data_IF_254372737625
#
_entry.id   IF_254372737625
#
_cell.length_a   1.000
_cell.length_b   1.000
_cell.length_c   1.000
_cell.angle_alpha   90.00
_cell.angle_beta   90.00
_cell.angle_gamma   90.00
#
_symmetry.space_group_name_H-M   'P 1'
#
loop_
_entity.id
_entity.type
_entity.pdbx_description
1 polymer ?
#
# COMPACT_ATOMS: atom_id res chain seq x y z
N UNK A 1 -24.61 15.06 4.66
CA UNK A 1 -25.40 14.67 3.91
C UNK A 1 -24.42 13.99 2.81
N UNK A 2 -25.52 12.40 2.05
CA UNK A 2 -24.87 11.89 1.34
C UNK A 2 -24.50 12.74 0.12
N UNK A 3 -23.07 12.58 -0.63
CA UNK A 3 -22.50 12.61 -1.66
C UNK A 3 -22.74 12.36 -2.66
N UNK A 4 -23.58 11.56 -2.66
CA UNK A 4 -24.11 10.84 -3.74
C UNK A 4 -24.98 11.22 -4.68
N UNK A 5 -24.32 11.52 -6.16
CA UNK A 5 -25.19 11.88 -7.42
C UNK A 5 -24.69 13.64 -7.43
N UNK A 6 -23.47 13.91 -6.41
CA UNK A 6 -22.64 15.64 -6.86
C UNK A 6 -21.99 15.58 -7.75
N UNK A 7 -21.87 16.40 -8.70
CA UNK A 7 -20.69 16.56 -9.90
C UNK A 7 -19.69 17.04 -9.48
N UNK A 8 -18.25 17.10 -9.52
CA UNK A 8 -17.12 17.68 -8.97
C UNK A 8 -16.22 17.69 -9.94
N UNK A 9 -15.35 18.72 -10.33
CA UNK A 9 -14.57 18.85 -11.23
C UNK A 9 -15.14 18.97 -12.49
N UNK A 10 -14.34 18.34 -13.57
CA UNK A 10 -14.76 18.64 -14.87
C UNK A 10 -15.58 17.42 -15.36
N UNK A 11 -16.93 17.57 -14.44
CA UNK A 11 -18.14 16.43 -14.76
C UNK A 11 -18.17 14.95 -14.04
N UNK A 12 -17.18 14.89 -13.14
CA UNK A 12 -16.87 13.67 -12.14
C UNK A 12 -18.25 13.41 -11.49
N UNK A 13 -19.40 12.62 -11.40
CA UNK A 13 -19.97 12.45 -10.70
C UNK A 13 -19.91 11.44 -9.33
N UNK A 14 -19.98 11.90 -8.27
CA UNK A 14 -19.97 11.04 -7.22
C UNK A 14 -21.37 9.76 -6.90
N UNK A 15 -21.13 8.54 -6.77
CA UNK A 15 -21.53 7.44 -6.98
C UNK A 15 -22.34 6.83 -5.38
N UNK A 16 -21.29 6.46 -4.82
CA UNK A 16 -21.27 5.88 -3.48
C UNK A 16 -20.04 5.73 -2.85
N UNK A 17 -20.28 5.53 -1.75
CA UNK A 17 -18.72 5.77 -0.45
C UNK A 17 -18.14 4.37 -0.76
N UNK A 18 -16.83 3.93 -1.03
CA UNK A 18 -16.10 2.90 -1.16
C UNK A 18 -15.61 2.59 0.25
N UNK A 19 -14.94 3.38 1.14
CA UNK A 19 -14.64 3.81 2.48
C UNK A 19 -14.24 4.49 2.89
N UNK A 20 -14.04 4.58 4.31
CA UNK A 20 -13.81 5.62 4.99
C UNK A 20 -12.23 5.32 6.15
N UNK A 21 -11.37 6.65 5.78
CA UNK A 21 -10.01 6.32 6.09
C UNK A 21 -9.96 7.42 7.64
N UNK A 22 -9.29 7.41 8.13
CA UNK A 22 -9.01 8.29 9.55
C UNK A 22 -9.29 9.56 8.89
N UNK A 23 -8.85 10.18 7.99
CA UNK A 23 -8.63 11.79 7.71
C UNK A 23 -9.43 11.94 6.47
N UNK A 24 -10.45 10.97 5.76
CA UNK A 24 -10.61 10.86 4.53
C UNK A 24 -11.64 10.00 4.27
N UNK A 25 -12.59 10.04 3.54
CA UNK A 25 -13.83 9.11 2.95
C UNK A 25 -13.59 9.14 1.07
N UNK A 26 -13.41 7.58 1.06
CA UNK A 26 -13.21 7.79 -0.55
C UNK A 26 -14.33 7.30 -1.25
N UNK A 27 -14.91 7.84 -2.10
CA UNK A 27 -16.03 7.64 -3.26
C UNK A 27 -15.54 6.78 -4.63
N UNK A 28 -16.58 6.10 -5.10
CA UNK A 28 -16.37 5.53 -6.51
C UNK A 28 -17.23 6.64 -7.38
N UNK A 29 -16.48 6.65 -7.93
CA UNK A 29 -17.20 7.98 -9.22
C UNK A 29 -17.35 7.37 -10.16
N UNK A 30 -17.49 8.42 -11.50
CA UNK A 30 -17.83 8.20 -12.93
C UNK A 30 -17.66 9.64 -13.35
N UNK A 31 -16.59 9.78 -14.82
CA UNK A 31 -16.55 10.62 -15.19
C UNK A 31 -17.52 10.95 -16.44
N UNK A 32 -17.69 11.85 -17.16
CA UNK A 32 -18.29 12.38 -18.28
C UNK A 32 -18.11 11.42 -19.26
N UNK A 33 -17.10 10.58 -19.78
CA UNK A 33 -16.91 9.70 -20.68
C UNK A 33 -17.42 8.27 -19.92
N UNK A 34 -18.21 7.96 -18.96
CA UNK A 34 -18.33 6.73 -17.97
C UNK A 34 -17.16 5.86 -17.40
N UNK A 35 -16.06 6.54 -17.55
CA UNK A 35 -15.12 6.25 -16.87
C UNK A 35 -14.90 5.71 -15.82
N UNK A 36 -14.97 4.88 -14.83
CA UNK A 36 -14.61 4.54 -13.15
C UNK A 36 -13.55 5.37 -12.71
N UNK A 37 -14.11 6.16 -11.39
CA UNK A 37 -12.75 7.20 -11.15
C UNK A 37 -13.16 6.87 -9.44
N UNK A 38 -11.84 7.26 -8.27
CA UNK A 38 -12.13 7.20 -7.19
C UNK A 38 -11.94 8.67 -6.95
N UNK A 39 -13.03 9.36 -5.83
CA UNK A 39 -12.66 10.40 -5.07
C UNK A 39 -12.05 10.47 -3.98
N UNK A 40 -10.86 10.92 -3.61
CA UNK A 40 -10.61 10.86 -2.27
C UNK A 40 -11.08 12.25 -1.38
N UNK A 41 -11.51 12.28 -0.53
CA UNK A 41 -12.21 13.94 0.16
C UNK A 41 -11.80 13.59 1.46
N UNK A 42 -10.87 14.65 1.98
CA UNK A 42 -10.14 14.83 2.92
C UNK A 42 -10.76 15.92 4.29
N UNK A 43 -11.20 15.42 5.64
CA UNK A 43 -11.57 16.65 6.45
C UNK A 43 -10.17 17.73 6.07
N UNK A 44 -11.17 18.76 6.23
CA UNK A 44 -10.09 20.47 6.18
C UNK A 44 -9.15 20.27 7.38
N UNK A 45 -9.30 19.43 8.17
CA UNK A 45 -7.87 19.95 9.37
C UNK A 45 -6.78 19.01 8.75
N UNK A 46 -6.94 17.72 7.51
CA UNK A 46 -5.91 17.64 6.66
C UNK A 46 -5.67 17.86 5.29
N UNK A 47 -5.73 18.67 4.79
CA UNK A 47 -5.10 19.54 3.35
C UNK A 47 -3.96 19.49 3.37
N UNK A 48 -3.04 19.27 4.79
CA UNK A 48 -2.02 19.23 4.54
C UNK A 48 -1.33 17.89 3.58
N UNK A 49 -2.53 16.51 4.11
CA UNK A 49 -1.79 15.55 3.72
C UNK A 49 -2.18 15.33 2.20
N UNK A 50 -3.56 16.10 1.59
CA UNK A 50 -3.77 16.13 0.10
C UNK A 50 -2.90 16.52 -0.44
N UNK A 51 -2.29 17.91 0.00
CA UNK A 51 -1.29 18.26 -0.51
C UNK A 51 -0.08 17.57 -0.44
N UNK A 52 0.31 16.36 0.02
CA UNK A 52 1.36 15.23 0.30
C UNK A 52 1.05 14.27 -0.57
N UNK A 53 -0.19 13.92 -0.71
CA UNK A 53 -0.85 13.22 -1.42
C UNK A 53 -0.79 13.52 -2.90
N UNK A 54 -0.68 14.79 -3.52
CA UNK A 54 -0.93 15.25 -5.14
C UNK A 54 0.93 15.00 -5.03
N UNK A 55 1.01 15.99 -4.67
CA UNK A 55 2.70 15.91 -4.66
C UNK A 55 3.68 14.76 -4.87
N UNK A 56 3.28 13.32 -4.13
CA UNK A 56 3.79 12.36 -4.18
C UNK A 56 3.50 11.80 -5.62
N UNK A 57 2.41 11.84 -5.76
CA UNK A 57 1.24 10.74 -6.67
C UNK A 57 1.66 11.53 -8.18
N UNK A 58 2.29 12.78 -7.91
CA UNK A 58 2.45 13.61 -9.27
C UNK A 58 2.94 13.05 -10.50
N UNK A 59 3.12 12.25 -11.69
CA UNK A 59 3.92 11.77 -12.55
C UNK A 59 4.28 10.28 -12.61
N UNK A 60 3.56 9.00 -11.05
CA UNK A 60 3.55 8.04 -11.34
C UNK A 60 2.89 7.55 -11.93
N UNK A 61 3.32 6.74 -12.87
CA UNK A 61 2.64 6.03 -14.00
C UNK A 61 3.18 4.36 -13.71
N UNK A 62 2.26 3.69 -13.03
CA UNK A 62 2.34 2.25 -12.68
C UNK A 62 1.70 1.49 -12.74
N UNK A 63 1.38 0.27 -13.51
CA UNK A 63 -0.15 -0.68 -13.75
C UNK A 63 -0.53 -0.87 -12.17
N UNK A 64 0.08 -0.33 -11.25
CA UNK A 64 0.03 -1.20 -9.56
C UNK A 64 0.46 -0.13 -8.84
N UNK A 65 0.36 1.00 -9.32
CA UNK A 65 0.19 1.80 -8.39
C UNK A 65 -1.73 2.86 -8.94
N UNK A 66 -2.21 3.67 -8.02
CA UNK A 66 -2.99 4.27 -8.09
C UNK A 66 -2.33 5.88 -8.72
N UNK A 67 -3.54 5.91 -9.43
CA UNK A 67 -2.70 7.41 -9.88
C UNK A 67 -3.61 8.58 -9.21
N UNK A 68 -2.93 9.43 -9.11
CA UNK A 68 -3.23 10.84 -8.81
C UNK A 68 -3.70 11.68 -10.05
N UNK A 69 -5.08 12.20 -10.65
CA UNK A 69 -5.41 13.11 -11.88
C UNK A 69 -5.93 14.10 -11.85
N UNK A 70 -6.03 14.47 -10.67
CA UNK A 70 -5.94 16.34 -10.14
C UNK A 70 -6.28 16.53 -8.82
N UNK A 71 -6.11 17.23 -7.94
CA UNK A 71 -6.61 18.24 -7.14
C UNK A 71 -8.10 18.44 -7.65
N UNK A 72 -9.22 18.57 -6.56
CA UNK A 72 -10.21 18.32 -7.06
C UNK A 72 -11.17 19.49 -5.33
N UNK A 73 -12.32 19.93 -5.35
CA UNK A 73 -12.96 20.67 -3.97
C UNK A 73 -14.29 20.10 -4.12
N UNK A 74 -14.68 19.41 -3.18
CA UNK A 74 -16.32 18.57 -2.70
C UNK A 74 -16.53 19.38 -1.55
N UNK A 75 -17.64 20.26 -1.58
CA UNK A 75 -18.23 21.40 -0.54
C UNK A 75 -17.04 22.02 0.52
N UNK A 76 -16.04 22.41 -0.27
CA UNK A 76 -14.97 22.98 0.06
C UNK A 76 -14.05 22.30 0.99
N UNK A 77 -14.22 20.92 0.63
CA UNK A 77 -13.19 20.21 0.94
C UNK A 77 -11.94 19.69 -0.01
N UNK A 78 -10.97 19.87 0.71
CA UNK A 78 -9.87 19.12 -0.14
C UNK A 78 -10.18 17.85 -0.42
N UNK A 79 -10.36 17.39 -1.96
CA UNK A 79 -10.19 16.38 -2.74
C UNK A 79 -9.21 15.83 -3.30
N UNK A 80 -9.26 14.64 -4.02
CA UNK A 80 -8.07 14.26 -4.74
C UNK A 80 -9.03 13.43 -5.87
N UNK A 81 -9.22 13.76 -7.25
CA UNK A 81 -9.50 12.57 -8.20
C UNK A 81 -8.41 11.92 -8.64
N UNK A 82 -8.85 10.41 -8.42
CA UNK A 82 -7.92 9.40 -8.66
C UNK A 82 -8.14 7.81 -9.66
N UNK A 83 -7.47 7.74 -10.30
CA UNK A 83 -8.01 6.39 -11.12
C UNK A 83 -8.73 5.55 -10.20
N UNK A 84 -9.39 4.57 -10.40
CA UNK A 84 -10.53 3.52 -10.07
C UNK A 84 -9.41 2.26 -9.87
N UNK A 85 -8.99 2.05 -9.02
CA UNK A 85 -8.32 0.53 -8.32
C UNK A 85 -9.46 -0.20 -7.98
N UNK A 86 -9.27 -1.74 -8.55
CA UNK A 86 -10.28 -2.68 -8.54
C UNK A 86 -9.74 -3.76 -7.16
N UNK A 87 -10.49 -4.20 -6.92
CA UNK A 87 -10.15 -5.77 -5.77
C UNK A 87 -10.70 -5.12 -4.29
N UNK A 88 -10.37 -6.10 -3.22
CA UNK A 88 -10.94 -5.60 -2.33
C UNK A 88 -9.51 -6.12 -1.32
N UNK A 89 -9.92 -4.82 -0.15
CA UNK A 89 -8.50 -4.93 0.82
C UNK A 89 -8.00 -6.07 0.96
N UNK A 90 -6.38 -6.15 1.02
CA UNK A 90 -5.91 -7.85 1.49
C UNK A 90 -6.34 -8.37 2.42
N UNK A 91 -6.87 -8.00 3.51
CA UNK A 91 -7.28 -8.52 4.55
C UNK A 91 -8.51 -9.35 4.25
N UNK A 92 -9.51 -8.49 3.80
CA UNK A 92 -10.79 -8.65 3.45
C UNK A 92 -10.81 -10.04 1.84
N UNK A 93 -9.33 -9.96 1.03
CA UNK A 93 -9.52 -10.79 -0.34
C UNK A 93 -8.98 -12.10 0.15
N UNK A 94 -8.20 -11.99 1.41
CA UNK A 94 -7.78 -12.86 1.55
C UNK A 94 -7.86 -13.59 3.21
N UNK A 95 -8.33 -14.98 2.91
CA UNK A 95 -8.30 -15.86 4.24
C UNK A 95 -6.98 -16.04 5.32
N UNK A 96 -6.66 -16.16 6.27
CA UNK A 96 -5.73 -16.18 7.55
C UNK A 96 -4.76 -17.26 6.65
N UNK A 97 -3.14 -17.34 6.78
CA UNK A 97 -2.77 -17.93 5.79
C UNK A 97 -2.36 -18.75 3.98
N UNK A 98 -2.81 -17.67 3.40
CA UNK A 98 -3.59 -17.67 2.24
C UNK A 98 -2.04 -18.74 1.55
N UNK A 99 -0.81 -18.19 1.98
CA UNK A 99 0.62 -19.17 1.71
C UNK A 99 0.23 -20.51 1.27
N UNK A 100 -0.74 -21.21 2.71
CA UNK A 100 -0.68 -22.71 2.75
C UNK A 100 -1.96 -23.29 2.12
N UNK A 101 -2.64 -22.52 1.66
CA UNK A 101 -4.04 -22.91 0.73
C UNK A 101 -3.95 -23.01 -0.85
N UNK A 102 -4.93 -23.05 -1.63
CA UNK A 102 -4.83 -22.85 -3.16
C UNK A 102 -4.60 -21.71 -3.54
N UNK A 103 -4.72 -20.67 -2.54
CA UNK A 103 -4.64 -19.11 -2.90
C UNK A 103 -3.23 -18.81 -3.30
N UNK A 104 -2.25 -19.11 -2.47
CA UNK A 104 -1.22 -19.52 -2.28
C UNK A 104 -0.06 -18.60 -4.03
N UNK A 105 -0.71 -18.89 -4.93
CA UNK A 105 0.00 -18.44 -6.28
C UNK A 105 -0.50 -17.09 -6.10
N UNK A 106 -1.92 -16.89 -6.15
CA UNK A 106 -3.01 -15.59 -5.96
C UNK A 106 -1.89 -14.14 -5.35
N UNK A 107 -1.89 -15.09 -3.90
CA UNK A 107 -1.28 -14.34 -2.76
C UNK A 107 0.26 -13.54 -3.13
N UNK A 108 0.69 -14.38 -3.62
CA UNK A 108 2.40 -14.40 -3.61
C UNK A 108 2.21 -13.64 -5.05
N UNK A 109 1.75 -13.79 -6.32
CA UNK A 109 1.30 -12.82 -7.47
C UNK A 109 1.06 -11.29 -6.73
N UNK A 110 0.08 -11.40 -5.68
CA UNK A 110 -0.05 -10.22 -4.95
C UNK A 110 1.12 -9.31 -4.19
N UNK A 111 1.75 -9.82 -3.96
CA UNK A 111 3.32 -9.36 -3.18
C UNK A 111 4.25 -8.81 -4.50
N UNK A 112 4.53 -10.04 -5.33
CA UNK A 112 5.37 -9.63 -6.40
C UNK A 112 4.87 -8.20 -6.61
N UNK A 113 3.68 -8.19 -7.43
CA UNK A 113 3.14 -6.84 -7.77
C UNK A 113 3.28 -5.77 -7.05
N UNK A 114 3.02 -5.57 -5.43
CA UNK A 114 3.37 -4.74 -4.35
C UNK A 114 4.72 -4.61 -4.19
N UNK A 115 5.88 -5.27 -4.56
CA UNK A 115 7.17 -5.42 -4.77
C UNK A 115 7.51 -4.02 -6.26
N UNK A 116 6.89 -4.67 -7.35
CA UNK A 116 7.15 -4.22 -8.68
C UNK A 116 6.77 -2.30 -8.25
N UNK A 117 5.84 -2.07 -7.45
CA UNK A 117 5.17 -0.88 -6.98
C UNK A 117 5.90 -0.43 -6.34
N UNK A 118 6.29 -0.69 -5.45
CA UNK A 118 7.57 0.01 -4.02
C UNK A 118 8.51 -0.07 -5.22
N UNK A 119 8.91 -0.76 -5.94
CA UNK A 119 10.43 -0.34 -6.61
C UNK A 119 10.07 0.58 -7.48
N UNK A 120 8.64 1.01 -8.09
CA UNK A 120 9.00 2.10 -9.22
C UNK A 120 9.18 3.30 -8.24
N UNK A 121 7.85 3.61 -6.81
CA UNK A 121 8.57 4.36 -5.89
C UNK A 121 9.95 4.84 -5.91
N UNK A 122 10.49 3.75 -5.17
CA UNK A 122 11.57 3.59 -4.69
C UNK A 122 12.57 4.38 -5.83
N UNK A 123 12.67 4.27 -7.24
CA UNK A 123 13.24 4.33 -8.24
C UNK A 123 13.30 6.44 -8.38
N UNK A 124 12.11 6.76 -8.03
CA UNK A 124 11.86 7.99 -7.92
C UNK A 124 12.57 8.94 -6.60
N UNK A 125 12.98 8.05 -5.55
CA UNK A 125 13.65 8.71 -4.40
C UNK A 125 12.25 8.50 -3.41
N UNK A 126 11.11 8.02 -3.67
CA UNK A 126 9.63 8.20 -2.49
C UNK A 126 9.91 6.87 -2.10
N UNK A 127 9.62 6.86 -0.80
CA UNK A 127 9.29 6.33 0.09
C UNK A 127 7.51 6.05 0.71
N UNK A 128 6.87 4.74 0.95
CA UNK A 128 5.60 4.77 0.71
C UNK A 128 5.05 5.30 2.30
N UNK A 129 6.19 4.60 3.07
CA UNK A 129 5.91 4.88 4.26
C UNK A 129 4.36 4.09 5.16
N UNK A 130 3.88 3.74 4.16
CA UNK A 130 2.14 3.12 5.37
C UNK A 130 1.84 1.41 4.13
N UNK A 131 2.82 0.68 4.21
CA UNK A 131 2.60 -0.49 3.60
C UNK A 131 2.27 -1.23 4.39
N UNK A 132 0.40 -1.80 4.42
CA UNK A 132 0.06 -2.79 5.06
C UNK A 132 -1.24 -2.91 4.12
N UNK A 133 -2.35 -3.61 5.06
CA UNK A 133 -3.30 -4.54 4.12
C UNK A 133 -4.50 -3.39 3.52
N UNK A 134 -4.76 -2.30 4.37
CA UNK A 134 -5.87 -1.36 4.16
C UNK A 134 -5.31 -0.52 2.43
N UNK A 135 -4.26 -0.71 2.46
CA UNK A 135 -3.71 0.09 1.32
C UNK A 135 -3.16 -1.00 0.06
N UNK A 136 -3.63 -2.26 0.07
CA UNK A 136 -3.23 -2.51 -0.94
C UNK A 136 -5.08 -3.67 -1.71
N UNK A 137 -5.14 -3.54 -2.51
CA UNK A 137 -6.56 -3.60 -3.12
C UNK A 137 -5.93 -5.16 -4.17
N UNK A 138 -6.31 -6.32 -3.79
CA UNK A 138 -5.96 -7.19 -4.46
C UNK A 138 -6.99 -7.98 -4.82
N UNK A 139 -7.08 -8.19 -6.52
CA UNK A 139 -8.09 -8.95 -6.85
C UNK A 139 -8.05 -10.42 -7.42
N UNK A 140 -9.20 -11.50 -7.27
CA UNK A 140 -8.78 -12.73 -7.52
C UNK A 140 -7.89 -13.52 -8.43
N UNK A 141 -7.19 -12.91 -9.08
CA UNK A 141 -6.01 -13.58 -10.18
C UNK A 141 -4.78 -13.30 -9.00
N UNK A 142 -4.75 -12.98 -8.54
CA UNK A 142 -3.60 -11.97 -7.30
C UNK A 142 -3.31 -10.55 -7.83
N UNK A 143 -4.02 -10.21 -8.87
CA UNK A 143 -3.13 -8.36 -9.37
C UNK A 143 -3.42 -8.01 -8.16
N UNK A 144 -2.97 -6.77 -8.08
CA UNK A 144 -2.79 -5.58 -6.75
C UNK A 144 -2.21 -4.59 -7.00
N UNK A 145 -3.12 -3.48 -5.80
CA UNK A 145 -2.76 -1.77 -6.75
C UNK A 145 -1.93 -1.69 -5.18
N UNK A 146 -1.21 -0.79 -5.18
CA UNK A 146 -1.05 -0.01 -3.66
C UNK A 146 -1.80 1.20 -4.28
N UNK A 147 -2.13 1.95 -2.87
CA UNK A 147 -3.52 2.80 -2.74
C UNK A 147 -2.68 3.75 -1.68
N UNK A 148 -2.91 5.53 -1.56
CA UNK A 148 -3.22 5.78 -0.65
C UNK A 148 -1.72 6.60 -0.36
N UNK A 149 -1.22 7.61 -0.56
CA UNK A 149 0.24 7.76 -0.91
C UNK A 149 0.16 9.58 0.36
N UNK A 150 -0.65 9.58 1.13
CA UNK A 150 -0.81 10.75 2.08
C UNK A 150 0.40 10.64 2.80
N UNK A 151 0.62 9.51 3.53
CA UNK A 151 2.22 9.81 4.10
C UNK A 151 3.49 9.64 3.56
N UNK A 152 3.29 9.38 2.19
CA UNK A 152 4.80 9.11 1.39
C UNK A 152 5.26 10.26 1.47
N UNK A 153 7.05 10.32 0.88
CA UNK A 153 7.17 11.12 0.78
C UNK A 153 9.25 10.68 0.28
N UNK A 154 10.05 11.77 0.45
CA UNK A 154 11.39 11.79 -0.05
C UNK A 154 12.19 10.93 1.46
N UNK A 155 12.61 9.60 0.38
CA UNK A 155 13.85 8.80 1.19
C UNK A 155 14.37 9.95 2.09
N UNK A 156 15.34 9.32 3.14
CA UNK A 156 15.54 9.88 4.41
C UNK A 156 15.24 11.07 4.82
N UNK A 157 13.41 11.25 4.84
CA UNK A 157 13.13 12.56 5.63
C UNK A 157 13.00 11.68 6.85
N UNK A 158 13.27 12.82 8.22
CA UNK A 158 12.57 11.81 9.23
C UNK A 158 11.13 12.02 8.89
N UNK A 159 10.10 10.92 9.33
CA UNK A 159 8.63 10.90 9.70
C UNK A 159 8.29 10.28 11.03
N UNK A 160 7.60 11.41 11.57
CA UNK A 160 6.48 10.60 12.68
C UNK A 160 5.31 10.15 12.40
N UNK A 161 5.35 9.04 12.09
CA UNK A 161 4.43 7.64 12.06
C UNK A 161 3.29 8.00 12.80
N UNK A 162 2.17 8.56 12.49
CA UNK A 162 1.33 8.28 13.42
C UNK A 162 1.23 6.67 14.45
N UNK A 163 0.60 6.39 15.35
CA UNK A 163 1.11 5.66 15.87
C UNK A 163 -1.10 5.18 16.01
N UNK A 164 -1.45 4.57 15.55
CA UNK A 164 -2.33 3.59 15.34
C UNK A 164 -2.35 2.47 15.75
N UNK A 165 -3.09 1.45 16.12
CA UNK A 165 -3.49 0.32 17.45
C UNK A 165 -3.45 -0.06 15.54
N UNK A 166 -2.83 -1.35 15.33
CA UNK A 166 -3.17 -1.84 14.36
C UNK A 166 -1.94 -1.79 12.87
N UNK A 167 -1.66 -0.57 12.92
CA UNK A 167 -0.67 0.17 11.81
C UNK A 167 0.94 -0.23 12.40
N UNK A 168 0.81 -0.57 13.62
CA UNK A 168 2.12 -0.46 14.22
C UNK A 168 3.10 -1.78 14.20
N UNK A 169 2.03 -3.12 13.36
CA UNK A 169 2.33 -4.31 13.35
C UNK A 169 3.37 -4.21 12.07
N UNK A 170 3.00 -3.43 11.13
CA UNK A 170 3.66 -3.16 9.89
C UNK A 170 4.83 -1.84 9.68
N UNK A 171 4.77 -1.35 10.59
CA UNK A 171 5.79 -0.34 10.97
C UNK A 171 7.44 -1.25 11.24
N UNK A 172 8.32 -0.85 10.18
CA UNK A 172 10.15 -1.08 10.95
C UNK A 172 10.24 -0.40 12.16
N UNK A 173 11.10 -1.01 12.54
CA UNK A 173 12.19 -0.80 13.94
C UNK A 173 12.03 0.89 14.05
N UNK A 174 12.89 1.38 12.87
CA UNK A 174 13.26 2.92 12.47
C UNK A 174 12.13 3.37 12.52
N UNK A 175 10.30 3.32 12.04
CA UNK A 175 9.98 4.05 11.29
C UNK A 175 9.06 4.56 13.06
N UNK A 176 9.01 3.20 14.22
CA UNK A 176 8.83 3.72 15.32
C UNK A 176 9.51 4.19 16.43
N UNK A 177 10.57 4.29 16.12
CA UNK A 177 11.83 5.51 16.62
C UNK A 177 11.80 6.65 16.17
N UNK A 178 11.16 6.67 15.00
CA UNK A 178 11.01 8.14 14.59
C UNK A 178 12.30 8.52 13.54
N UNK A 179 12.80 7.52 13.22
CA UNK A 179 14.27 7.93 12.28
C UNK A 179 13.72 8.41 10.77
N UNK A 180 14.90 8.38 10.41
CA UNK A 180 14.46 8.89 8.63
C UNK A 180 14.40 7.12 7.66
N UNK A 181 13.15 7.49 6.84
CA UNK A 181 12.62 6.29 6.16
C UNK A 181 13.46 6.09 4.89
N UNK A 182 14.04 4.72 4.45
CA UNK A 182 14.34 4.31 3.33
C UNK A 182 13.59 3.58 2.78
N UNK A 183 13.64 2.75 1.55
CA UNK A 183 13.08 1.67 0.80
C UNK A 183 12.73 0.46 1.65
N UNK A 184 13.74 0.43 2.38
CA UNK A 184 13.96 -0.91 3.40
C UNK A 184 13.05 -0.60 4.63
N UNK A 185 12.11 0.02 4.49
CA UNK A 185 11.19 0.47 5.40
C UNK A 185 10.19 -0.02 5.13
N UNK A 186 9.46 0.17 3.90
CA UNK A 186 8.24 -0.42 2.91
C UNK A 186 8.69 -1.77 2.81
N UNK A 187 9.67 -2.49 2.40
CA UNK A 187 10.40 -3.99 2.38
C UNK A 187 9.93 -4.65 3.80
N UNK A 188 9.95 -4.17 4.78
CA UNK A 188 9.87 -4.67 6.14
C UNK A 188 8.31 -5.03 5.96
N UNK A 189 7.69 -3.90 5.61
CA UNK A 189 5.80 -3.80 5.66
C UNK A 189 5.57 -5.23 4.47
N UNK A 190 6.42 -5.20 4.03
CA UNK A 190 6.05 -6.49 2.86
C UNK A 190 6.32 -7.90 3.44
N UNK A 191 7.60 -8.18 4.32
CA UNK A 191 7.80 -8.95 5.09
C UNK A 191 6.88 -9.10 6.09
N UNK A 192 6.02 -8.44 6.83
CA UNK A 192 4.94 -9.00 7.46
C UNK A 192 4.10 -9.11 6.69
N UNK A 193 3.69 -8.80 5.76
CA UNK A 193 2.45 -9.45 4.95
C UNK A 193 2.78 -11.09 4.79
N UNK A 194 3.99 -10.89 3.93
CA UNK A 194 4.67 -11.98 3.67
C UNK A 194 4.46 -13.58 4.89
N UNK A 195 4.81 -13.08 6.19
CA UNK A 195 5.00 -13.78 7.47
C UNK A 195 3.83 -13.93 7.70
N UNK A 196 2.79 -13.25 7.78
CA UNK A 196 1.28 -13.27 7.90
C UNK A 196 0.74 -14.51 7.02
N UNK A 197 0.98 -14.36 5.59
CA UNK A 197 0.66 -15.47 4.74
C UNK A 197 1.02 -16.85 5.07
N UNK A 198 2.43 -16.97 5.21
CA UNK A 198 3.06 -17.94 5.58
C UNK A 198 2.70 -18.97 6.91
N UNK A 199 2.42 -18.06 7.70
CA UNK A 199 2.62 -18.43 9.13
C UNK A 199 1.43 -18.37 9.66
N UNK A 200 0.60 -17.20 9.47
CA UNK A 200 -1.14 -16.59 10.15
C UNK A 200 -1.20 -15.66 11.65
N UNK A 201 0.17 -15.20 11.65
CA UNK A 201 0.94 -14.32 12.49
C UNK A 201 1.46 -12.68 11.94
N UNK A 202 0.50 -12.04 12.82
CA UNK A 202 0.97 -10.97 12.71
C UNK A 202 2.14 -10.90 13.79
N UNK A 203 3.88 -10.97 13.64
CA UNK A 203 4.40 -11.57 14.37
C UNK A 203 4.63 -10.27 15.19
N UNK A 204 4.80 -10.90 17.09
CA UNK A 204 4.83 -9.45 18.06
C UNK A 204 6.06 -8.80 17.75
N UNK A 205 6.12 -7.88 18.03
CA UNK A 205 7.27 -6.65 17.48
C UNK A 205 8.42 -7.48 18.31
N UNK A 206 9.14 -7.73 17.33
CA UNK A 206 10.70 -8.39 17.52
C UNK A 206 10.91 -9.86 17.85
N UNK A 207 10.13 -11.05 17.71
CA UNK A 207 10.08 -12.13 17.60
C UNK A 207 10.50 -12.73 16.08
N UNK A 208 11.67 -13.21 15.99
CA UNK A 208 11.98 -13.54 14.73
C UNK A 208 11.25 -15.56 14.61
N UNK A 209 11.12 -15.11 13.00
CA UNK A 209 9.95 -15.86 12.55
C UNK A 209 10.51 -17.46 13.03
N UNK A 210 9.47 -18.62 12.94
CA UNK A 210 9.98 -19.68 13.23
C UNK A 210 10.78 -20.23 12.26
N UNK A 211 11.61 -21.36 12.97
CA UNK A 211 12.63 -22.06 11.98
C UNK A 211 11.66 -22.65 10.60
N UNK A 212 12.76 -22.33 10.34
CA UNK A 212 12.49 -22.98 8.30
C UNK A 212 11.43 -23.62 8.38
N UNK A 213 10.41 -23.54 7.76
CA UNK A 213 9.22 -24.38 7.11
C UNK A 213 8.93 -24.08 5.80
N UNK A 214 8.64 -23.13 5.19
CA UNK A 214 8.97 -22.74 3.66
C UNK A 214 10.18 -22.48 3.05
N UNK A 215 9.90 -22.54 1.60
CA UNK A 215 11.20 -22.04 0.96
C UNK A 215 10.86 -20.50 0.68
N UNK A 216 9.95 -19.73 1.43
CA UNK A 216 10.28 -18.64 1.39
C UNK A 216 10.25 -18.27 2.73
N UNK A 217 11.08 -18.83 3.54
CA UNK A 217 11.65 -17.99 5.39
C UNK A 217 12.52 -17.32 5.42
N UNK A 218 13.61 -17.66 4.14
CA UNK A 218 14.67 -17.05 3.70
C UNK A 218 14.74 -15.45 3.17
N UNK A 219 13.61 -15.31 2.86
CA UNK A 219 13.74 -14.24 1.95
C UNK A 219 12.46 -12.95 3.52
N UNK A 220 11.94 -14.02 4.22
CA UNK A 220 10.71 -13.26 5.14
C UNK A 220 12.39 -12.81 6.03
N UNK A 221 13.07 -13.62 6.42
CA UNK A 221 13.78 -13.25 7.62
C UNK A 221 14.88 -11.92 6.72
N UNK A 222 15.30 -12.02 5.55
CA UNK A 222 15.59 -11.19 4.80
C UNK A 222 15.15 -9.56 4.78
N UNK A 223 13.60 -9.63 4.45
CA UNK A 223 12.57 -8.54 4.79
C UNK A 223 12.38 -8.30 6.03
N UNK A 224 12.76 -8.76 7.19
CA UNK A 224 12.43 -8.30 8.81
C UNK A 224 13.37 -7.95 9.19
N UNK A 225 14.77 -8.22 8.98
CA UNK A 225 15.74 -7.86 9.63
C UNK A 225 15.69 -6.67 10.76
N UNK A 226 15.54 -6.62 12.00
CA UNK A 226 15.68 -5.61 12.58
C UNK A 226 16.52 -4.60 12.66
N UNK A 227 17.90 -5.41 12.21
CA UNK A 227 19.10 -4.14 11.73
C UNK A 227 18.86 -3.67 10.27
N UNK A 228 18.59 -2.56 10.06
CA UNK A 228 18.17 -1.86 8.69
C UNK A 228 19.56 -1.80 8.04
N UNK A 229 20.75 -2.29 8.47
CA UNK A 229 21.74 -1.87 7.26
C UNK A 229 21.97 -3.44 6.84
N UNK A 230 21.05 -4.50 7.67
CA UNK A 230 21.15 -5.93 6.47
C UNK A 230 19.97 -6.11 5.98
N UNK A 231 18.64 -5.26 6.29
CA UNK A 231 17.74 -5.63 5.54
C UNK A 231 18.13 -5.58 4.09
N UNK A 232 17.23 -6.01 3.47
CA UNK A 232 17.03 -6.17 1.75
C UNK A 232 16.24 -5.37 1.70
N UNK A 233 17.06 -4.33 0.85
CA UNK A 233 16.58 -2.53 0.83
C UNK A 233 15.68 -2.87 -0.92
N UNK A 234 16.17 -3.30 -1.65
CA UNK A 234 15.94 -3.62 -3.48
C UNK A 234 14.82 -4.33 -3.26
N UNK A 235 13.81 -3.45 -3.92
CA UNK A 235 12.22 -4.14 -4.35
C UNK A 235 12.07 -5.08 -5.53
N UNK A 236 13.21 -4.62 -6.10
CA UNK A 236 13.18 -5.85 -7.46
C UNK A 236 14.42 -6.67 -7.15
N UNK A 237 15.25 -6.52 -6.47
CA UNK A 237 15.54 -8.24 -5.89
C UNK A 237 14.85 -8.59 -5.27
N UNK A 238 14.17 -8.36 -4.33
CA UNK A 238 13.38 -8.84 -3.22
C UNK A 238 11.63 -9.43 -4.41
N UNK A 239 11.79 -8.88 -5.23
CA UNK A 239 10.41 -9.32 -6.36
C UNK A 239 11.13 -10.67 -7.29
N UNK A 240 12.16 -10.90 -7.41
CA UNK A 240 13.21 -11.42 -8.59
C UNK A 240 13.36 -13.09 -7.23
N UNK A 241 13.68 -12.74 -6.09
CA UNK A 241 13.83 -13.94 -5.20
C UNK A 241 12.64 -14.61 -4.74
N UNK A 242 11.39 -13.71 -4.79
CA UNK A 242 10.37 -14.08 -3.92
C UNK A 242 9.51 -15.12 -5.33
N UNK A 243 9.52 -14.47 -6.96
CA UNK A 243 9.26 -15.36 -8.29
C UNK A 243 10.16 -16.56 -7.96
N UNK A 244 11.15 -16.24 -7.91
CA UNK A 244 11.98 -17.58 -8.16
C UNK A 244 11.78 -18.76 -7.05
N UNK A 245 11.74 -18.32 -6.00
CA UNK A 245 11.29 -19.25 -5.10
C UNK A 245 9.99 -19.72 -4.74
N UNK A 246 9.11 -18.81 -5.48
CA UNK A 246 7.41 -19.32 -5.61
C UNK A 246 7.26 -20.03 -6.91
N UNK A 247 8.26 -20.56 -7.67
CA UNK A 247 8.36 -21.04 -9.05
C UNK A 247 6.97 -19.80 -10.03
N UNK A 248 7.07 -19.04 -9.72
CA UNK A 248 5.92 -18.25 -11.11
C UNK A 248 6.87 -17.34 -11.84
N UNK A 249 6.24 -16.69 -12.85
CA UNK A 249 7.03 -15.92 -14.21
C UNK A 249 7.42 -15.00 -13.25
N UNK A 250 8.35 -14.20 -14.38
CA UNK A 250 9.09 -12.90 -13.88
C UNK A 250 8.14 -11.95 -14.89
#
# INVERSE_FOLDING_TARGET
>A
MPLAGQVVGEGVRLVRPLGRGSHSVVYFAVDGGGQPRAVKIFDPHFAAHAGRELACGEGLDHPRLVRVLSAVSVEGRPALLLTYARGRVLFARYARRPALTSERRAYLLTLAHLLGALGHLHGRGLVHRDVKPENILAEPDGSATLVDFDLSGPAGETFSAPTRLGTAAFQSPEARRGEPLGPESDLYGVGILLGWGLHGALGPLGVPPPPAADPLDPLLAALTDPDRSRRLGDAAAAREWLLRLAGLPY
#
